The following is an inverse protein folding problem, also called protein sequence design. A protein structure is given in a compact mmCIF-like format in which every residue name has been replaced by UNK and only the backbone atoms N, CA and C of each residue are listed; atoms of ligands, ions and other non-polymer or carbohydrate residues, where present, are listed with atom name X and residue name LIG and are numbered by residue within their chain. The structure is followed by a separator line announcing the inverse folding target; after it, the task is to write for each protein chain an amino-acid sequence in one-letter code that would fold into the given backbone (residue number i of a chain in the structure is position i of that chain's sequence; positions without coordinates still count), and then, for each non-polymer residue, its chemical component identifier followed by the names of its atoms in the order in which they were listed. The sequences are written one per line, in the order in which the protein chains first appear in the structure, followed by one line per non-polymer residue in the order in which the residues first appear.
data_IF_236989702052
#
_entry.id   IF_236989702052
#
_cell.length_a   1.000
_cell.length_b   1.000
_cell.length_c   1.000
_cell.angle_alpha   90.00
_cell.angle_beta   90.00
_cell.angle_gamma   90.00
#
_symmetry.space_group_name_H-M   'P 1'
#
loop_
_entity.id
_entity.type
_entity.pdbx_description
1 polymer ?
#
# COMPACT_ATOMS: atom_id res chain seq x y z
N UNK A 1 9.04 -11.32 -22.99
CA UNK A 1 8.76 -10.95 -22.49
C UNK A 1 7.98 -9.23 -22.18
N UNK A 2 7.00 -8.75 -21.19
CA UNK A 2 6.38 -7.64 -21.10
C UNK A 2 7.53 -6.39 -20.75
N UNK A 3 7.40 -4.90 -21.49
CA UNK A 3 8.67 -4.46 -21.10
C UNK A 3 8.65 -4.01 -19.49
N UNK A 4 9.15 -3.34 -19.07
CA UNK A 4 9.52 -2.47 -17.93
C UNK A 4 8.82 -1.67 -17.70
N UNK A 5 7.80 -1.72 -16.27
CA UNK A 5 7.00 -0.58 -15.97
C UNK A 5 7.32 0.77 -15.86
N UNK A 6 6.81 1.82 -17.39
CA UNK A 6 7.51 2.98 -17.01
C UNK A 6 7.46 3.38 -15.53
N UNK A 7 8.39 4.55 -15.28
CA UNK A 7 8.34 5.39 -14.36
C UNK A 7 6.88 6.54 -14.40
N UNK A 8 6.90 6.52 -15.98
CA UNK A 8 6.14 7.91 -16.37
C UNK A 8 4.74 7.43 -16.43
N UNK A 9 3.76 6.36 -15.96
CA UNK A 9 2.79 5.52 -16.26
C UNK A 9 1.77 6.57 -15.36
N UNK A 10 0.74 6.95 -16.36
CA UNK A 10 0.01 8.51 -15.83
C UNK A 10 -0.67 7.82 -14.68
N UNK A 11 -1.08 6.50 -14.27
CA UNK A 11 -1.73 6.53 -13.29
C UNK A 11 -0.57 5.98 -11.69
N UNK A 12 0.45 5.37 -12.09
CA UNK A 12 1.51 5.82 -11.24
C UNK A 12 2.22 6.86 -10.91
N UNK A 13 1.74 7.88 -11.99
CA UNK A 13 2.43 9.28 -11.39
C UNK A 13 0.87 9.94 -10.24
N UNK A 14 -0.31 9.67 -10.94
CA UNK A 14 -1.36 10.46 -10.18
C UNK A 14 -1.50 10.04 -8.45
N UNK A 15 -0.92 8.54 -8.94
CA UNK A 15 -0.82 7.96 -7.54
C UNK A 15 0.44 8.47 -6.75
N UNK A 16 1.39 8.97 -7.30
CA UNK A 16 2.77 10.07 -6.62
C UNK A 16 2.07 10.92 -5.76
N UNK A 17 1.26 11.42 -6.81
CA UNK A 17 0.83 12.56 -6.43
C UNK A 17 0.29 12.84 -5.39
N UNK A 18 -0.60 11.77 -4.86
CA UNK A 18 -1.04 11.77 -3.29
C UNK A 18 -0.27 11.59 -2.30
N UNK A 19 1.05 11.37 -2.20
CA UNK A 19 2.27 11.21 -1.18
C UNK A 19 2.40 12.41 -0.49
N UNK A 20 1.52 12.89 -0.15
CA UNK A 20 1.90 14.20 0.88
C UNK A 20 0.91 14.50 2.17
N UNK A 21 1.56 15.23 2.82
CA UNK A 21 0.92 15.51 4.09
C UNK A 21 1.51 14.38 5.30
N UNK A 22 -0.01 13.61 6.05
CA UNK A 22 0.07 12.57 7.27
C UNK A 22 -0.29 11.81 6.14
N UNK A 23 1.00 10.56 6.73
CA UNK A 23 0.90 9.18 6.35
C UNK A 23 0.69 8.02 7.52
N UNK A 24 -0.66 7.96 7.62
CA UNK A 24 -1.37 7.24 8.96
C UNK A 24 -1.32 5.52 8.44
N UNK A 25 -0.88 4.89 9.47
CA UNK A 25 -0.66 3.01 9.80
C UNK A 25 -1.80 2.94 10.90
N UNK A 26 -2.87 2.23 10.59
CA UNK A 26 -3.56 1.56 10.85
C UNK A 26 -2.99 0.56 12.19
N UNK A 27 -3.78 0.76 13.42
CA UNK A 27 -2.88 -0.16 14.04
C UNK A 27 -3.71 -2.17 14.25
N UNK A 28 -2.82 -2.67 14.86
CA UNK A 28 -3.13 -4.28 14.71
C UNK A 28 -4.38 -4.40 15.80
N UNK A 29 -5.43 -4.33 14.87
CA UNK A 29 -6.86 -4.21 15.35
C UNK A 29 -7.48 -5.29 14.89
N UNK A 30 -7.76 -7.00 15.78
CA UNK A 30 -8.82 -7.91 15.05
C UNK A 30 -10.00 -7.66 14.66
N UNK A 31 -10.56 -6.54 15.21
CA UNK A 31 -12.36 -6.06 15.69
C UNK A 31 -12.45 -4.96 14.04
N UNK A 32 -12.79 -5.77 13.42
CA UNK A 32 -13.50 -4.60 11.75
C UNK A 32 -13.99 -3.64 12.25
N UNK A 33 -15.13 -3.78 12.99
CA UNK A 33 -16.46 -2.99 13.36
C UNK A 33 -15.34 -1.46 13.93
N UNK A 34 -14.43 -1.82 14.79
CA UNK A 34 -13.39 -0.54 15.66
C UNK A 34 -12.66 -0.46 14.25
N UNK A 35 -11.45 -0.80 13.76
CA UNK A 35 -10.92 -0.85 12.59
C UNK A 35 -11.52 0.35 11.98
N UNK A 36 -12.49 -0.01 11.33
CA UNK A 36 -13.48 0.82 10.23
C UNK A 36 -13.71 2.11 10.82
N UNK A 37 -14.34 2.03 12.39
CA UNK A 37 -14.84 3.68 12.68
C UNK A 37 -13.02 3.68 13.46
N UNK A 38 -12.44 3.84 13.36
CA UNK A 38 -11.10 4.59 13.80
C UNK A 38 -10.47 5.21 12.47
N UNK A 39 -10.46 4.17 11.15
CA UNK A 39 -10.26 4.87 9.82
C UNK A 39 -10.88 6.08 9.61
N UNK A 40 -12.48 5.65 9.60
CA UNK A 40 -13.51 6.99 9.12
C UNK A 40 -13.15 8.11 9.76
N UNK A 41 -12.67 7.80 11.22
CA UNK A 41 -12.35 9.29 11.75
C UNK A 41 -10.95 9.90 11.59
N UNK A 42 -10.29 9.00 10.98
CA UNK A 42 -8.95 9.62 10.76
C UNK A 42 -9.01 10.21 9.26
N UNK A 43 -10.09 9.19 8.26
CA UNK A 43 -10.39 10.25 6.93
C UNK A 43 -10.97 11.21 7.14
N UNK A 44 -12.06 11.28 7.47
CA UNK A 44 -12.61 12.21 7.82
C UNK A 44 -12.00 13.52 8.66
N UNK A 45 -10.87 13.61 9.27
CA UNK A 45 -10.02 14.71 9.84
C UNK A 45 -8.86 15.13 7.91
N UNK A 46 -8.92 14.39 7.43
CA UNK A 46 -7.82 14.91 6.13
C UNK A 46 -6.93 13.91 5.81
N UNK A 47 -7.07 12.82 6.29
CA UNK A 47 -5.70 11.83 5.98
C UNK A 47 -6.08 11.47 4.39
N UNK A 48 -4.73 11.52 3.88
CA UNK A 48 -5.07 11.11 2.16
C UNK A 48 -4.12 9.48 1.79
N UNK A 49 -3.47 9.32 3.08
CA UNK A 49 -2.60 8.24 2.51
C UNK A 49 -2.86 7.04 4.10
N UNK A 50 -3.35 5.89 3.97
CA UNK A 50 -3.87 5.05 4.77
C UNK A 50 -2.45 3.54 4.38
N UNK A 51 -1.56 3.33 5.56
CA UNK A 51 -1.06 1.70 5.05
C UNK A 51 -2.33 1.07 6.00
N UNK A 52 -2.83 -0.32 5.52
CA UNK A 52 -3.13 -1.10 6.20
C UNK A 52 -1.87 -1.81 7.03
N UNK A 53 -1.82 -2.46 7.89
CA UNK A 53 -0.66 -2.99 8.52
C UNK A 53 -1.61 -3.88 9.72
N UNK A 54 -1.57 -5.12 10.09
CA UNK A 54 -1.93 -6.08 11.00
C UNK A 54 -1.41 -7.25 11.39
N UNK A 55 -0.53 -7.31 12.13
CA UNK A 55 0.89 -8.07 11.94
C UNK A 55 0.33 -9.74 12.43
N UNK A 56 -0.30 -9.05 13.55
CA UNK A 56 -1.57 -10.91 14.27
C UNK A 56 -2.62 -10.79 13.32
N UNK A 57 -3.09 -10.56 12.17
CA UNK A 57 -4.22 -11.07 11.20
C UNK A 57 -3.99 -12.43 9.93
N UNK A 58 -4.31 -12.81 10.54
CA UNK A 58 -4.23 -14.56 9.38
C UNK A 58 -4.56 -13.96 7.99
N UNK A 59 -4.31 -14.55 7.06
CA UNK A 59 -5.13 -14.13 5.83
C UNK A 59 -6.13 -13.71 5.11
N UNK A 60 -7.11 -14.24 5.83
CA UNK A 60 -8.94 -14.63 5.92
C UNK A 60 -9.15 -13.11 6.79
N UNK A 61 -8.41 -12.39 7.87
CA UNK A 61 -9.01 -11.17 8.92
C UNK A 61 -8.41 -10.40 7.76
N UNK A 62 -7.43 -10.26 7.20
CA UNK A 62 -6.75 -9.60 6.53
C UNK A 62 -7.36 -8.77 5.58
N UNK A 63 -7.58 -10.15 4.14
CA UNK A 63 -8.80 -10.28 3.53
C UNK A 63 -9.96 -9.04 4.04
N UNK A 64 -10.48 -9.71 4.72
CA UNK A 64 -12.30 -9.12 5.09
C UNK A 64 -11.99 -7.72 5.42
N UNK A 65 -10.80 -7.62 6.31
CA UNK A 65 -10.11 -6.31 6.62
C UNK A 65 -10.49 -5.25 5.53
N UNK A 66 -9.37 -5.75 4.55
CA UNK A 66 -8.97 -4.75 3.34
C UNK A 66 -10.09 -4.42 2.40
N UNK A 67 -10.98 -6.02 2.34
CA UNK A 67 -12.62 -5.61 1.50
C UNK A 67 -13.02 -4.47 1.82
N UNK A 68 -13.13 -4.59 3.53
CA UNK A 68 -14.16 -3.69 4.29
C UNK A 68 -13.46 -2.31 3.93
N UNK A 69 -11.98 -1.92 4.02
CA UNK A 69 -11.60 -0.39 3.91
C UNK A 69 -11.47 0.08 2.78
N UNK A 70 -11.50 -0.60 1.46
CA UNK A 70 -11.21 -0.85 -0.39
C UNK A 70 -12.83 0.65 -0.26
N UNK A 71 -13.61 0.43 -0.21
CA UNK A 71 -14.42 1.56 -0.29
C UNK A 71 -14.43 2.90 0.35
N UNK A 72 -14.67 2.45 1.70
CA UNK A 72 -14.18 3.83 2.80
C UNK A 72 -12.62 4.69 2.07
N UNK A 73 -11.76 4.22 1.81
CA UNK A 73 -10.88 5.12 1.23
C UNK A 73 -11.08 5.49 -0.27
N UNK A 74 -12.00 5.03 -0.97
CA UNK A 74 -12.56 5.62 -2.41
C UNK A 74 -13.56 6.03 -2.00
N UNK A 75 -14.48 6.52 -1.02
CA UNK A 75 -15.05 7.50 -0.75
C UNK A 75 -14.53 8.94 -0.07
N UNK A 76 -13.28 8.74 0.44
CA UNK A 76 -12.15 9.68 0.98
C UNK A 76 -11.44 10.54 0.14
N UNK A 77 -11.14 9.79 -1.53
CA UNK A 77 -9.94 9.78 -2.25
C UNK A 77 -8.48 9.57 -1.68
N UNK A 78 -8.71 8.45 -0.31
CA UNK A 78 -7.44 8.57 0.26
C UNK A 78 -6.51 7.33 -0.67
N UNK A 79 -5.58 7.23 -0.62
CA UNK A 79 -4.61 6.13 -0.99
C UNK A 79 -4.19 5.14 -0.15
N UNK A 80 -4.84 4.11 -0.54
CA UNK A 80 -4.61 2.83 0.19
C UNK A 80 -3.66 1.75 0.13
N UNK A 81 -2.67 1.64 1.11
CA UNK A 81 -1.50 1.18 0.74
C UNK A 81 -1.34 0.05 1.68
N UNK A 82 -1.04 -1.90 1.66
CA UNK A 82 -1.25 -2.86 1.96
C UNK A 82 0.20 -3.33 2.45
N UNK A 83 0.57 -3.07 3.53
CA UNK A 83 1.60 -3.63 4.11
C UNK A 83 1.83 -5.32 3.75
N UNK A 84 3.16 -5.14 3.34
CA UNK A 84 3.99 -6.71 2.83
C UNK A 84 3.10 -7.43 2.11
N UNK A 85 1.85 -7.61 2.02
CA UNK A 85 1.33 -9.04 1.15
C UNK A 85 0.50 -8.34 -0.12
N UNK A 86 1.83 -8.16 -0.79
CA UNK A 86 1.91 -8.02 -2.38
C UNK A 86 0.60 -8.59 -3.08
N UNK A 87 0.72 -9.63 -2.69
CA UNK A 87 0.06 -10.96 -3.39
C UNK A 87 -1.61 -10.97 -3.04
N UNK A 88 -2.10 -10.47 -1.92
CA UNK A 88 -3.09 -9.83 -1.71
C UNK A 88 -3.81 -8.95 -1.94
N UNK A 89 -2.74 -7.93 -1.87
CA UNK A 89 -3.30 -6.23 -2.57
C UNK A 89 -3.27 -6.54 -4.04
N UNK A 90 -2.94 -7.77 -5.14
CA UNK A 90 -3.06 -7.96 -6.89
C UNK A 90 -4.61 -8.86 -6.70
N UNK A 91 -4.64 -9.57 -6.02
CA UNK A 91 -6.22 -10.17 -5.53
C UNK A 91 -7.18 -9.37 -5.37
N UNK A 92 -6.92 -8.41 -4.68
CA UNK A 92 -8.15 -7.16 -4.03
C UNK A 92 -8.54 -5.84 -5.41
N UNK A 93 -7.25 -6.11 -5.68
CA UNK A 93 -7.16 -4.81 -6.77
C UNK A 93 -6.73 -3.77 -6.72
N UNK A 94 -6.06 -3.48 -5.37
CA UNK A 94 -5.01 -3.00 -4.32
C UNK A 94 -3.87 -2.28 -4.91
N UNK A 95 -3.77 -0.90 -5.63
CA UNK A 95 -2.50 -0.74 -5.92
C UNK A 95 -1.29 -0.14 -5.63
N UNK A 96 -1.49 -0.18 -4.38
CA UNK A 96 -0.46 -0.08 -3.69
C UNK A 96 0.11 -0.42 -2.72
N UNK A 97 1.53 -0.82 -2.41
CA UNK A 97 1.70 -1.52 -1.23
C UNK A 97 3.24 -1.05 -0.47
N UNK A 98 3.40 -1.16 0.68
CA UNK A 98 4.64 -1.23 1.43
C UNK A 98 5.59 -2.30 1.82
N UNK A 99 6.69 -2.48 1.11
CA UNK A 99 7.36 -4.15 1.47
C UNK A 99 8.85 -3.62 2.06
N UNK A 100 8.64 -4.90 2.70
CA UNK A 100 10.07 -4.65 3.86
C UNK A 100 11.50 -5.41 3.17
N UNK A 101 12.62 -6.08 3.52
CA UNK A 101 13.41 -6.65 2.80
C UNK A 101 13.36 -8.19 2.46
N UNK A 102 12.63 -8.82 3.75
CA UNK A 102 11.68 -10.27 3.36
C UNK A 102 10.49 -10.39 2.53
N UNK A 103 9.67 -9.39 1.57
CA UNK A 103 8.77 -9.66 1.08
C UNK A 103 8.73 -9.70 -0.34
N UNK A 104 9.63 -9.90 -0.63
CA UNK A 104 9.65 -10.85 -2.01
C UNK A 104 10.67 -9.80 -2.93
N UNK A 105 10.76 -10.02 -4.13
CA UNK A 105 11.34 -8.74 -5.75
C UNK A 105 9.84 -7.69 -5.79
N UNK A 106 10.23 -6.77 -5.62
CA UNK A 106 9.62 -5.14 -6.36
C UNK A 106 9.00 -5.83 -7.29
N UNK A 107 10.12 -6.24 -8.58
CA UNK A 107 9.35 -6.29 -9.67
C UNK A 107 8.30 -7.03 -9.99
N UNK A 108 8.73 -8.55 -9.43
CA UNK A 108 7.47 -9.40 -9.48
C UNK A 108 6.34 -9.41 -8.71
N UNK A 109 6.57 -8.34 -7.78
CA UNK A 109 5.11 -7.54 -7.20
C UNK A 109 4.16 -5.84 -8.00
N UNK A 110 5.26 -5.37 -8.84
CA UNK A 110 5.08 -4.77 -9.62
C UNK A 110 4.17 -5.50 -10.57
N UNK A 111 4.81 -6.04 -11.30
CA UNK A 111 4.47 -7.04 -12.60
C UNK A 111 2.61 -7.63 -12.08
N UNK A 112 2.59 -7.97 -10.99
CA UNK A 112 1.46 -8.56 -10.51
C UNK A 112 0.22 -7.42 -10.37
N UNK A 113 0.88 -6.34 -9.92
CA UNK A 113 -0.09 -5.11 -9.34
C UNK A 113 -0.68 -4.38 -10.62
N UNK A 114 0.30 -3.91 -11.67
CA UNK A 114 0.36 -3.66 -12.99
C UNK A 114 1.36 -2.25 -13.04
N UNK A 115 1.58 -1.44 -13.99
CA UNK A 115 2.43 -0.60 -14.61
C UNK A 115 1.59 0.45 -13.81
N UNK A 116 0.68 1.02 -13.61
CA UNK A 116 0.46 2.12 -12.52
C UNK A 116 0.73 2.13 -10.82
N UNK A 117 0.80 0.77 -10.53
CA UNK A 117 1.07 0.66 -8.76
C UNK A 117 1.97 1.20 -8.13
N UNK A 118 1.72 1.58 -7.31
CA UNK A 118 2.70 2.23 -6.21
C UNK A 118 3.76 1.11 -5.35
N UNK A 119 4.70 1.16 -5.40
CA UNK A 119 5.78 0.10 -4.39
C UNK A 119 6.52 1.21 -3.19
N UNK A 120 6.49 1.29 -2.00
CA UNK A 120 7.31 1.79 -1.31
C UNK A 120 7.94 0.78 -0.42
N UNK A 121 9.28 0.61 -0.18
CA UNK A 121 9.94 -0.11 0.72
C UNK A 121 11.30 0.71 1.72
N UNK A 122 11.08 -0.51 2.87
CA UNK A 122 11.77 0.11 3.66
C UNK A 122 12.96 -0.11 3.65
N UNK A 123 13.77 1.28 3.62
CA UNK A 123 15.52 0.78 3.83
C UNK A 123 16.34 0.60 4.95
N UNK A 124 15.41 0.53 6.20
CA UNK A 124 15.95 0.78 7.51
C UNK A 124 17.06 2.25 8.00
N UNK A 125 18.02 1.60 8.16
CA UNK A 125 19.48 2.85 8.76
C UNK A 125 20.43 2.58 7.31
N UNK A 126 20.22 1.54 5.96
CA UNK A 126 20.79 1.32 4.99
C UNK A 126 20.86 2.40 3.89
N UNK A 127 21.43 3.16 3.83
CA UNK A 127 21.95 4.40 2.14
C UNK A 127 22.06 3.30 1.50
N UNK A 128 22.77 2.41 1.43
CA UNK A 128 23.05 1.42 0.43
C UNK A 128 21.70 0.64 -0.31
N UNK A 129 21.00 0.51 0.95
CA UNK A 129 19.74 -0.08 -0.04
C UNK A 129 19.33 0.61 -0.53
N UNK A 130 18.93 1.90 0.06
CA UNK A 130 18.14 2.73 -0.48
C UNK A 130 18.71 3.63 -2.15
N UNK A 131 20.09 3.53 -1.99
CA UNK A 131 20.48 3.41 -3.04
C UNK A 131 19.91 2.31 -4.59
N UNK A 132 19.96 0.88 -3.95
CA UNK A 132 20.18 0.05 -4.81
C UNK A 132 18.41 0.24 -5.61
N UNK A 133 17.45 0.64 -4.06
CA UNK A 133 16.17 0.07 -4.79
C UNK A 133 15.19 1.83 -5.08
N UNK A 134 16.31 2.61 -5.52
CA UNK A 134 15.40 4.36 -6.07
C UNK A 134 15.04 3.62 -7.31
N UNK A 135 16.00 3.45 -8.31
CA UNK A 135 15.10 3.79 -9.57
C UNK A 135 14.66 2.57 -9.64
N UNK A 136 13.55 1.46 -8.51
CA UNK A 136 12.59 0.52 -8.89
C UNK A 136 11.62 0.90 -8.14
N UNK A 137 11.41 1.60 -6.95
CA UNK A 137 10.66 2.07 -5.78
C UNK A 137 9.78 3.06 -5.92
N UNK A 138 9.13 3.50 -5.17
CA UNK A 138 8.25 5.00 -5.47
C UNK A 138 8.21 5.36 -4.22
#
# INVERSE_FOLDING_TARGET
MLPAPSPDHPERQARRALIHGVYAITADEGNTTRLLADVEAALSGGIRILQYRNKHADIALKRQQLEALKPVCERHQTLLIVNDDWRLAAELGIKAVHLGEDDGDIEEARQALGPGSLIGVSCYASVERARALAPVAD
#
